data_IF_000234101979
#
_entry.id   IF_000234101979
#
_cell.length_a   1.000
_cell.length_b   1.000
_cell.length_c   1.000
_cell.angle_alpha   90.00
_cell.angle_beta   90.00
_cell.angle_gamma   90.00
#
_symmetry.space_group_name_H-M   'P 1'
#
loop_
_entity.id
_entity.type
_entity.pdbx_description
1 polymer ?
#
# COMPACT_ATOMS: atom_id res chain seq x y z
N UNK A 1 34.14 23.26 26.66
CA UNK A 1 34.25 22.35 25.58
C UNK A 1 32.75 22.27 24.66
N UNK A 2 32.97 23.04 23.21
CA UNK A 2 31.49 23.04 22.70
C UNK A 2 31.77 22.29 21.40
N UNK A 3 30.97 21.44 21.57
CA UNK A 3 30.76 20.45 20.51
C UNK A 3 30.19 21.09 19.41
N UNK A 4 31.08 20.99 18.67
CA UNK A 4 30.41 21.60 17.26
C UNK A 4 29.44 20.79 16.11
N UNK A 5 28.19 20.82 16.13
CA UNK A 5 27.14 20.53 15.53
C UNK A 5 27.48 20.25 13.98
N UNK A 6 28.24 19.47 13.60
CA UNK A 6 28.16 19.69 12.08
C UNK A 6 26.49 19.16 11.44
N UNK A 7 25.81 20.38 11.44
CA UNK A 7 24.49 20.43 10.70
C UNK A 7 25.11 19.95 9.28
N UNK A 8 24.86 18.58 8.78
CA UNK A 8 25.39 17.86 7.06
C UNK A 8 24.04 18.64 6.56
N UNK A 9 24.93 18.94 4.82
CA UNK A 9 24.13 19.84 4.14
C UNK A 9 23.02 19.10 3.60
N UNK A 10 21.59 19.80 3.53
CA UNK A 10 20.49 19.00 2.79
C UNK A 10 20.67 18.58 1.55
N UNK A 11 21.19 17.20 1.60
CA UNK A 11 21.24 16.11 0.22
C UNK A 11 19.83 16.66 -0.63
N UNK A 12 20.54 16.95 -1.35
CA UNK A 12 19.13 17.04 -2.96
C UNK A 12 18.74 15.96 -3.01
N UNK A 13 18.29 14.86 -2.38
CA UNK A 13 17.39 14.15 -2.55
C UNK A 13 16.58 13.91 -3.81
N UNK A 14 16.46 12.89 -4.19
CA UNK A 14 15.49 12.74 -6.12
C UNK A 14 14.93 11.42 -6.22
N UNK A 15 13.76 11.11 -6.88
CA UNK A 15 13.36 10.06 -7.34
C UNK A 15 13.03 9.24 -5.89
N UNK A 16 13.66 7.95 -6.41
CA UNK A 16 13.81 6.66 -5.16
C UNK A 16 13.69 7.45 -3.50
N UNK A 17 14.95 8.10 -4.10
CA UNK A 17 15.74 8.47 -2.46
C UNK A 17 15.16 9.20 -1.48
N UNK A 18 14.34 10.00 -2.56
CA UNK A 18 13.39 11.67 -1.94
C UNK A 18 12.20 10.91 -1.39
N UNK A 19 11.49 9.45 -2.59
CA UNK A 19 10.08 9.20 -1.32
C UNK A 19 10.54 8.26 -0.07
N UNK A 20 11.60 7.56 -0.35
CA UNK A 20 12.34 6.93 0.68
C UNK A 20 12.60 7.74 1.97
N UNK A 21 13.07 8.85 2.02
CA UNK A 21 13.38 9.87 2.86
C UNK A 21 11.83 10.79 3.63
N UNK A 22 10.89 10.68 2.60
CA UNK A 22 9.54 11.60 2.57
C UNK A 22 8.93 10.07 3.49
N UNK A 23 8.71 9.01 3.39
CA UNK A 23 8.36 7.24 3.92
C UNK A 23 9.18 7.66 5.42
N UNK A 24 10.79 7.27 5.64
CA UNK A 24 11.17 7.84 7.28
C UNK A 24 10.21 8.88 8.24
N UNK A 25 10.60 10.13 7.43
CA UNK A 25 9.85 11.33 7.75
C UNK A 25 8.37 11.34 8.15
N UNK A 26 7.60 10.23 7.72
CA UNK A 26 6.00 10.15 8.14
C UNK A 26 6.31 9.27 9.00
N UNK A 27 7.05 8.30 9.21
CA UNK A 27 7.00 6.91 10.31
C UNK A 27 7.93 7.45 10.73
N UNK A 28 8.46 7.90 11.15
CA UNK A 28 9.61 8.55 12.72
C UNK A 28 8.36 8.48 13.84
N UNK A 29 9.34 8.31 14.80
CA UNK A 29 8.64 8.54 16.35
C UNK A 29 7.32 7.09 16.06
N UNK A 30 6.86 6.04 15.41
CA UNK A 30 6.01 4.93 15.41
C UNK A 30 7.07 3.76 15.90
N UNK A 31 6.61 2.76 16.64
CA UNK A 31 6.91 1.54 17.73
C UNK A 31 6.86 0.60 16.33
N UNK A 32 8.16 0.20 16.43
CA UNK A 32 8.48 -1.31 15.32
C UNK A 32 8.40 -1.22 14.08
N UNK A 33 8.65 0.32 13.67
CA UNK A 33 8.27 0.76 12.43
C UNK A 33 9.79 1.51 12.23
N UNK A 34 10.98 0.71 11.21
CA UNK A 34 11.90 1.17 10.82
C UNK A 34 11.84 0.95 8.98
N UNK A 35 11.84 1.84 7.96
CA UNK A 35 11.41 2.36 6.46
C UNK A 35 13.60 2.28 6.16
N UNK A 36 13.91 1.63 5.97
CA UNK A 36 14.98 1.55 4.96
C UNK A 36 15.06 1.24 3.76
N UNK A 37 14.45 0.49 3.35
CA UNK A 37 14.33 0.28 1.63
C UNK A 37 12.88 0.63 1.04
N UNK A 38 12.62 -0.05 -0.20
CA UNK A 38 11.03 -0.03 -0.56
C UNK A 38 10.58 -1.77 -0.98
N UNK A 39 11.39 -2.45 -0.03
CA UNK A 39 11.14 -3.78 0.18
C UNK A 39 10.76 -4.33 1.07
N UNK A 40 11.82 -5.30 1.82
CA UNK A 40 11.45 -5.67 3.35
C UNK A 40 11.02 -5.08 4.07
N UNK A 41 11.22 -3.88 4.14
CA UNK A 41 10.93 -3.28 5.13
C UNK A 41 9.49 -2.55 5.44
N UNK A 42 8.75 -3.61 4.69
CA UNK A 42 7.36 -3.04 4.23
C UNK A 42 6.37 -4.47 4.64
N UNK A 43 7.11 -5.16 4.46
CA UNK A 43 6.78 -6.77 4.75
C UNK A 43 6.17 -6.93 6.06
N UNK A 44 5.75 -6.37 7.23
CA UNK A 44 5.15 -6.80 8.49
C UNK A 44 4.02 -5.95 8.04
N UNK A 45 3.68 -4.65 7.31
CA UNK A 45 2.41 -3.95 6.66
C UNK A 45 2.29 -2.64 7.86
N UNK A 46 2.97 -2.65 9.07
CA UNK A 46 3.40 -1.91 10.14
C UNK A 46 3.99 -0.32 9.60
N UNK A 47 4.40 -0.52 8.16
CA UNK A 47 5.29 0.68 7.77
C UNK A 47 3.66 1.42 6.42
N UNK A 48 2.82 0.82 6.08
CA UNK A 48 1.83 1.31 5.22
C UNK A 48 0.38 1.95 6.34
N UNK A 49 0.52 0.61 7.76
CA UNK A 49 -0.11 1.46 8.78
C UNK A 49 0.17 2.86 9.50
N UNK A 50 1.42 2.61 9.32
CA UNK A 50 1.76 4.35 10.00
C UNK A 50 1.59 5.28 9.38
N UNK A 51 1.60 5.47 7.87
CA UNK A 51 1.85 6.06 6.94
C UNK A 51 0.33 6.82 6.66
N UNK A 52 -0.32 5.55 7.02
CA UNK A 52 -2.13 6.35 6.75
C UNK A 52 -2.51 6.89 8.25
N UNK A 53 -1.97 6.37 9.52
CA UNK A 53 -2.35 6.80 10.92
C UNK A 53 -1.82 8.18 11.15
N UNK A 54 -0.72 8.70 9.96
CA UNK A 54 0.12 9.78 10.25
C UNK A 54 -0.58 10.43 9.22
N UNK A 55 -1.45 10.67 8.36
CA UNK A 55 -2.60 11.32 7.69
C UNK A 55 -3.43 11.32 8.03
N UNK A 56 -4.00 10.34 8.94
CA UNK A 56 -5.08 10.88 9.74
C UNK A 56 -5.77 9.98 10.96
N UNK A 57 -5.55 10.03 12.13
CA UNK A 57 -5.86 9.17 13.40
C UNK A 57 -6.77 8.66 13.46
N UNK A 58 -7.71 9.00 13.49
CA UNK A 58 -9.01 8.03 12.56
C UNK A 58 -9.38 7.03 12.18
N UNK A 59 -8.32 6.82 11.28
CA UNK A 59 -8.85 5.99 10.05
C UNK A 59 -8.26 4.54 10.68
N UNK A 60 -7.48 3.98 11.45
CA UNK A 60 -6.55 2.74 12.75
C UNK A 60 -6.37 3.04 13.16
N UNK A 61 -6.19 2.02 14.70
CA UNK A 61 -5.96 2.54 15.81
C UNK A 61 -4.26 1.30 15.58
N UNK A 62 -3.28 2.47 15.89
CA UNK A 62 -1.73 1.96 15.27
C UNK A 62 -1.22 0.85 16.49
N UNK A 63 -1.67 1.59 17.84
CA UNK A 63 -1.45 0.90 19.03
C UNK A 63 -1.23 -0.47 19.28
N UNK A 64 -2.36 -1.10 18.66
CA UNK A 64 -3.03 -2.32 18.84
C UNK A 64 -2.31 -3.48 17.78
N UNK A 65 -1.62 -2.78 17.06
CA UNK A 65 -0.90 -3.98 15.93
C UNK A 65 0.56 -4.42 15.96
N UNK A 66 0.38 -5.73 15.53
CA UNK A 66 1.94 -6.03 16.00
C UNK A 66 2.70 -6.31 14.50
N UNK A 67 3.79 -6.51 14.85
CA UNK A 67 4.87 -7.35 13.81
C UNK A 67 4.43 -8.57 13.57
N UNK A 68 4.15 -9.46 14.15
CA UNK A 68 3.93 -10.74 13.94
C UNK A 68 2.40 -11.24 13.04
N UNK A 69 1.35 -9.70 12.93
CA UNK A 69 0.28 -10.15 12.53
C UNK A 69 0.69 -9.05 11.12
N UNK A 70 1.49 -10.04 10.65
CA UNK A 70 1.81 -9.24 9.06
C UNK A 70 1.25 -8.95 7.83
N UNK A 71 0.12 -10.69 7.92
CA UNK A 71 -1.07 -10.88 7.08
C UNK A 71 -2.10 -10.02 7.19
N UNK A 72 -2.58 -9.72 8.39
CA UNK A 72 -4.03 -9.23 8.99
C UNK A 72 -3.22 -7.17 8.85
N UNK A 73 -2.16 -7.05 9.39
CA UNK A 73 -1.56 -5.27 8.86
C UNK A 73 -1.47 -5.19 7.62
N UNK A 74 -0.89 -5.67 6.55
CA UNK A 74 -1.06 -5.48 5.00
C UNK A 74 -2.82 -5.07 4.60
N UNK A 75 -3.73 -6.35 4.92
CA UNK A 75 -4.95 -6.45 4.73
C UNK A 75 -5.63 -5.05 4.90
N UNK A 76 -5.36 -4.70 6.36
CA UNK A 76 -5.86 -3.47 7.13
C UNK A 76 -5.55 -2.14 6.19
N UNK A 77 -4.44 -2.23 5.95
CA UNK A 77 -3.74 -1.00 5.47
C UNK A 77 -4.53 -0.82 3.99
N UNK A 78 -4.26 -1.91 3.15
CA UNK A 78 -4.63 -2.07 1.89
C UNK A 78 -6.74 -1.57 1.53
N UNK A 79 -7.29 -1.98 2.73
CA UNK A 79 -8.76 -1.92 2.32
C UNK A 79 -8.73 -0.17 3.10
N UNK A 80 -8.22 0.04 4.55
CA UNK A 80 -8.57 1.87 4.39
C UNK A 80 -8.13 2.44 3.52
N UNK A 81 -6.84 2.23 3.02
CA UNK A 81 -6.70 3.15 1.87
C UNK A 81 -7.00 3.32 0.80
N UNK A 82 -7.90 2.37 0.51
CA UNK A 82 -8.83 1.92 -0.88
C UNK A 82 -10.27 2.51 -0.49
N UNK A 83 -11.26 2.26 1.02
CA UNK A 83 -11.94 3.25 1.10
C UNK A 83 -12.03 4.28 1.69
N UNK A 84 -11.09 5.07 2.06
CA UNK A 84 -10.96 6.29 2.61
C UNK A 84 -10.20 7.22 2.27
N UNK A 85 -9.13 6.70 1.21
CA UNK A 85 -8.27 7.37 0.80
C UNK A 85 -8.23 7.38 -1.22
N UNK A 86 -9.51 6.43 -1.39
CA UNK A 86 -9.59 5.98 -2.90
C UNK A 86 -8.15 5.92 -3.64
N UNK A 87 -7.23 5.25 -3.46
CA UNK A 87 -6.56 4.31 -3.83
C UNK A 87 -6.10 2.98 -3.85
N UNK A 88 -5.87 2.58 -4.68
CA UNK A 88 -6.19 0.98 -5.22
C UNK A 88 -5.47 0.11 -4.75
N UNK A 89 -5.93 -0.93 -4.10
CA UNK A 89 -4.88 -2.24 -3.70
C UNK A 89 -4.26 -2.80 -4.87
N UNK A 90 -2.96 -2.40 -5.32
CA UNK A 90 -1.95 -2.78 -6.45
C UNK A 90 -1.36 -4.03 -5.99
N UNK A 91 -1.36 -4.06 -4.77
CA UNK A 91 -0.67 -5.13 -3.80
C UNK A 91 -1.33 -6.37 -3.01
N UNK A 92 -1.59 -7.22 -3.17
CA UNK A 92 -1.85 -8.04 -2.26
C UNK A 92 -1.15 -8.50 -1.26
N UNK A 93 -1.95 -8.84 0.07
CA UNK A 93 -1.29 -8.81 1.06
C UNK A 93 -0.77 -10.29 1.51
N UNK A 94 -1.06 -10.93 0.95
CA UNK A 94 -0.76 -12.44 0.79
C UNK A 94 0.69 -12.40 0.17
N UNK A 95 0.53 -12.00 -1.23
CA UNK A 95 1.85 -11.89 -1.83
C UNK A 95 2.88 -11.37 -1.18
N UNK A 96 2.86 -9.87 -0.44
CA UNK A 96 4.05 -9.15 0.19
C UNK A 96 4.40 -10.13 1.37
N UNK A 97 3.72 -10.36 2.05
CA UNK A 97 4.16 -11.76 2.79
C UNK A 97 4.97 -12.92 2.91
N UNK A 98 4.06 -13.46 1.58
CA UNK A 98 4.85 -15.11 1.25
C UNK A 98 5.84 -15.34 0.35
N UNK A 99 5.75 -14.17 -0.37
CA UNK A 99 6.96 -14.33 -1.65
C UNK A 99 7.98 -13.74 -0.41
N UNK A 100 9.64 -14.66 -1.26
CA UNK A 100 10.66 -14.67 -0.88
C UNK A 100 11.15 -13.01 -0.87
N UNK A 101 11.11 -12.38 -2.13
CA UNK A 101 11.53 -10.90 -2.49
C UNK A 101 10.33 -10.34 -2.67
N UNK A 102 10.22 -8.97 -2.07
CA UNK A 102 8.99 -8.04 -2.68
C UNK A 102 9.58 -7.28 -3.61
N UNK A 103 8.73 -7.22 -4.88
CA UNK A 103 9.20 -6.29 -6.02
C UNK A 103 9.20 -4.87 -5.53
N UNK A 104 10.48 -4.37 -5.54
CA UNK A 104 10.46 -2.31 -5.09
C UNK A 104 10.10 -2.01 -5.97
N UNK A 105 9.84 -2.31 -7.39
CA UNK A 105 9.06 -1.20 -7.57
C UNK A 105 7.62 -1.35 -7.65
N UNK A 106 7.13 -2.38 -7.10
CA UNK A 106 4.97 -2.34 -6.70
C UNK A 106 5.55 -1.86 -5.76
N UNK A 107 6.14 -1.70 -4.66
CA UNK A 107 6.08 -1.21 -3.33
C UNK A 107 6.64 0.42 -3.42
N UNK A 108 7.28 0.85 -4.48
CA UNK A 108 7.43 1.93 -4.58
C UNK A 108 6.26 2.65 -5.31
N UNK A 109 5.70 2.05 -6.43
CA UNK A 109 4.42 2.53 -7.15
C UNK A 109 3.81 2.63 -6.38
N UNK A 110 3.10 1.99 -5.08
CA UNK A 110 1.70 1.90 -4.52
C UNK A 110 2.48 3.00 -2.89
N UNK A 111 2.90 3.07 -2.39
CA UNK A 111 3.81 4.33 -1.43
C UNK A 111 3.79 5.66 -2.62
N UNK A 112 4.08 5.42 -3.82
CA UNK A 112 3.81 6.75 -4.66
C UNK A 112 2.26 7.46 -4.60
N UNK A 113 1.66 6.37 -4.42
CA UNK A 113 0.44 6.49 -4.74
C UNK A 113 -0.39 7.28 -3.56
N UNK A 114 0.14 7.04 -2.52
CA UNK A 114 -0.55 7.39 -1.12
C UNK A 114 0.07 8.83 -0.76
N UNK A 115 1.57 8.51 -1.27
CA UNK A 115 1.82 10.00 -1.23
C UNK A 115 1.53 11.07 -1.99
N UNK A 116 0.87 10.62 -3.05
CA UNK A 116 0.04 11.57 -4.07
C UNK A 116 -1.12 12.04 -3.45
N UNK A 117 -1.87 11.03 -2.52
CA UNK A 117 -3.36 11.80 -2.23
C UNK A 117 -3.22 12.11 -0.67
N UNK A 118 -2.12 12.01 -0.29
CA UNK A 118 -1.78 12.94 1.35
C UNK A 118 -1.10 14.15 1.06
N UNK A 119 -0.64 14.31 -0.22
CA UNK A 119 -0.08 15.88 -0.26
C UNK A 119 -1.28 16.40 -0.98
N UNK A 120 -2.41 16.29 -2.17
CA UNK A 120 -3.12 16.62 -2.52
C UNK A 120 -4.38 17.32 -1.59
N UNK A 121 -4.75 16.74 0.09
CA UNK A 121 -5.61 17.49 0.80
C UNK A 121 -4.96 18.63 1.75
N UNK A 122 -3.35 18.44 2.05
CA UNK A 122 -2.50 19.51 2.32
C UNK A 122 -2.84 21.03 1.50
N UNK A 123 -3.00 20.80 -0.24
CA UNK A 123 -3.18 21.80 -0.91
C UNK A 123 -5.13 22.34 -1.68
N UNK A 124 -6.40 22.45 -0.80
CA UNK A 124 -7.37 22.23 -0.70
C UNK A 124 -7.54 23.12 0.43
N UNK A 125 -6.88 24.63 0.02
CA UNK A 125 -7.81 25.93 0.68
C UNK A 125 -8.96 26.12 -0.02
N UNK A 126 -10.19 26.18 0.21
CA UNK A 126 -11.14 27.02 -0.50
C UNK A 126 -11.10 28.53 -0.55
N UNK A 127 -11.34 28.82 -1.79
CA UNK A 127 -12.49 30.55 -2.02
C UNK A 127 -12.33 30.57 -4.03
N UNK A 128 -13.46 30.51 -4.11
CA UNK A 128 -14.04 31.07 -5.18
C UNK A 128 -13.91 31.14 -6.62
N UNK A 129 -14.28 31.46 -7.72
CA UNK A 129 -14.20 31.07 -9.03
C UNK A 129 -13.97 32.50 -10.28
N UNK A 130 -13.04 32.68 -10.41
CA UNK A 130 -12.88 33.79 -11.78
C UNK A 130 -11.65 33.49 -12.87
N UNK A 131 -12.05 33.12 -13.86
CA UNK A 131 -11.90 33.70 -15.02
C UNK A 131 -10.24 33.80 -15.58
N UNK A 132 -10.35 33.48 -16.78
CA UNK A 132 -9.13 33.19 -17.67
C UNK A 132 -7.45 33.47 -17.35
N UNK A 133 -6.62 32.41 -18.12
CA UNK A 133 -5.54 32.10 -19.15
C UNK A 133 -4.57 33.53 -19.24
N UNK A 134 -3.79 32.77 -19.83
CA UNK A 134 -1.99 32.31 -19.04
C UNK A 134 -1.32 33.11 -19.62
N UNK A 135 -0.09 32.94 -18.99
CA UNK A 135 1.55 33.08 -19.68
C UNK A 135 2.34 33.74 -18.40
N UNK A 136 3.32 32.98 -18.46
CA UNK A 136 4.82 33.52 -17.49
C UNK A 136 5.43 32.97 -16.39
N UNK A 137 6.41 32.26 -16.88
CA UNK A 137 8.05 32.29 -16.78
C UNK A 137 7.76 32.03 -15.16
N UNK A 138 7.89 30.59 -14.04
CA UNK A 138 8.37 30.43 -13.21
C UNK A 138 8.84 29.72 -12.59
N UNK A 139 10.30 29.37 -12.04
CA UNK A 139 11.07 27.65 -11.52
C UNK A 139 9.96 27.20 -11.16
N UNK A 140 9.65 26.12 -12.05
CA UNK A 140 8.95 25.05 -11.09
C UNK A 140 9.72 24.69 -10.50
N UNK A 141 9.87 24.58 -9.16
CA UNK A 141 10.44 23.50 -8.01
C UNK A 141 9.97 22.28 -8.16
N UNK A 142 11.10 21.28 -9.47
CA UNK A 142 10.33 20.16 -9.51
C UNK A 142 9.90 19.27 -9.07
N UNK A 143 8.33 18.69 -8.66
CA UNK A 143 7.92 18.26 -7.75
C UNK A 143 8.37 16.89 -7.65
N UNK A 144 8.60 16.37 -6.42
CA UNK A 144 8.78 14.99 -6.12
C UNK A 144 8.29 13.97 -7.33
N UNK A 145 7.64 14.44 -7.69
CA UNK A 145 6.37 13.99 -8.73
C UNK A 145 7.07 14.07 -10.20
N UNK A 146 7.46 14.72 -10.53
CA UNK A 146 7.70 15.05 -11.83
C UNK A 146 9.16 13.95 -11.94
N UNK A 147 10.15 13.98 -10.95
CA UNK A 147 11.12 12.98 -10.74
C UNK A 147 10.78 11.78 -10.86
N UNK A 148 9.46 11.38 -10.29
CA UNK A 148 9.13 9.82 -10.24
C UNK A 148 8.40 9.81 -11.22
N UNK A 149 8.09 10.57 -12.33
CA UNK A 149 6.87 10.45 -13.66
C UNK A 149 7.54 9.80 -14.85
N UNK A 150 9.31 9.69 -15.24
CA UNK A 150 9.65 9.19 -15.98
C UNK A 150 9.85 7.88 -15.85
N UNK A 151 9.80 7.11 -14.58
CA UNK A 151 10.59 5.81 -14.40
C UNK A 151 9.08 4.66 -14.48
N UNK A 152 7.89 5.33 -14.17
CA UNK A 152 6.81 4.23 -13.70
C UNK A 152 5.63 4.95 -15.20
N UNK A 153 5.51 3.55 -15.84
CA UNK A 153 4.02 4.10 -16.11
C UNK A 153 3.12 3.48 -15.95
N UNK A 154 2.65 4.58 -14.94
CA UNK A 154 1.64 4.39 -13.68
C UNK A 154 0.21 3.80 -14.36
N UNK A 155 -0.50 4.38 -15.57
CA UNK A 155 -1.92 3.99 -15.97
C UNK A 155 -1.87 2.12 -16.17
N UNK A 156 -0.80 1.91 -16.54
CA UNK A 156 -0.71 0.28 -17.05
C UNK A 156 -0.76 -0.74 -16.68
N UNK A 157 -0.38 -0.34 -15.20
CA UNK A 157 -0.27 -1.36 -13.91
C UNK A 157 -1.65 -0.99 -13.56
N UNK A 158 -2.39 -0.24 -13.55
CA UNK A 158 -3.43 -0.15 -12.62
C UNK A 158 -4.45 -1.02 -13.81
N UNK A 159 -4.15 -1.06 -15.16
CA UNK A 159 -5.17 -1.31 -16.17
C UNK A 159 -4.53 -3.19 -15.90
N UNK A 160 -3.32 -3.27 -16.03
CA UNK A 160 -2.89 -4.76 -15.89
C UNK A 160 -4.02 -5.42 -14.98
N UNK A 161 -3.57 -4.92 -13.69
CA UNK A 161 -4.06 -5.84 -12.67
C UNK A 161 -5.63 -5.98 -12.59
N UNK A 162 -6.76 -4.59 -13.20
CA UNK A 162 -7.98 -4.82 -13.09
C UNK A 162 -8.20 -6.01 -14.53
N UNK A 163 -7.41 -6.12 -14.68
CA UNK A 163 -7.44 -7.57 -16.11
C UNK A 163 -7.57 -8.56 -15.70
N UNK A 164 -6.40 -9.20 -14.40
CA UNK A 164 -6.03 -9.81 -14.02
C UNK A 164 -6.73 -10.57 -12.76
N UNK A 165 -7.86 -10.02 -12.55
CA UNK A 165 -9.03 -10.35 -11.64
C UNK A 165 -10.58 -10.78 -13.10
N UNK A 166 -10.42 -10.04 -14.14
CA UNK A 166 -11.30 -10.70 -15.08
C UNK A 166 -11.26 -11.75 -15.59
N UNK A 167 -9.74 -12.86 -14.93
CA UNK A 167 -9.88 -14.19 -15.68
C UNK A 167 -9.73 -15.28 -14.95
N UNK A 168 -11.25 -15.08 -13.98
CA UNK A 168 -11.83 -16.12 -12.89
C UNK A 168 -12.86 -17.15 -13.89
N UNK A 169 -11.71 -17.56 -15.01
CA UNK A 169 -12.66 -18.63 -15.68
C UNK A 169 -13.26 -20.16 -14.57
N UNK A 170 -14.92 -20.11 -14.43
CA UNK A 170 -14.94 -20.65 -13.72
C UNK A 170 -16.49 -21.45 -14.28
N UNK A 171 -16.33 -22.24 -15.38
CA UNK A 171 -16.95 -22.89 -15.89
C UNK A 171 -18.28 -23.68 -14.97
N UNK A 172 -19.52 -23.78 -15.58
CA UNK A 172 -20.44 -24.30 -14.83
C UNK A 172 -20.82 -25.64 -14.50
N UNK A 173 -20.60 -25.53 -13.25
CA UNK A 173 -21.47 -26.91 -12.45
C UNK A 173 -22.97 -27.08 -12.51
N UNK A 174 -23.01 -27.75 -12.92
CA UNK A 174 -25.00 -28.39 -13.46
C UNK A 174 -25.36 -28.70 -11.69
N UNK A 175 -26.59 -28.34 -11.42
CA UNK A 175 -27.46 -28.96 -10.94
C UNK A 175 -27.81 -30.33 -11.24
N UNK A 176 -27.67 -31.34 -10.73
CA UNK A 176 -27.93 -32.83 -10.79
C UNK A 176 -27.32 -33.42 -9.17
N UNK A 177 -28.96 -33.28 -8.57
CA UNK A 177 -28.51 -34.23 -7.21
C UNK A 177 -28.71 -35.82 -7.60
N UNK A 178 -28.02 -36.56 -7.22
CA UNK A 178 -27.80 -37.94 -6.99
C UNK A 178 -28.25 -38.20 -5.24
N UNK A 179 -29.06 -38.72 -4.71
CA UNK A 179 -30.09 -39.22 -3.48
C UNK A 179 -29.01 -40.67 -2.95
N UNK A 180 -28.08 -40.70 -2.07
CA UNK A 180 -27.09 -41.69 -1.20
C UNK A 180 -27.97 -42.48 -0.72
N UNK A 181 -27.39 -43.65 -1.53
CA UNK A 181 -28.54 -45.50 -0.92
C UNK A 181 -27.42 -45.78 -0.60
N UNK A 182 -27.04 -46.50 0.77
CA UNK A 182 -26.42 -47.54 1.16
C UNK A 182 -24.73 -47.15 1.03
N UNK A 183 -23.93 -48.22 2.30
CA UNK A 183 -24.35 -49.07 3.59
C UNK A 183 -23.59 -49.07 5.04
N UNK A 184 -24.87 -49.11 5.30
CA UNK A 184 -24.48 -49.32 6.88
C UNK A 184 -24.96 -50.78 6.97
N UNK A 185 -24.15 -51.99 7.16
CA UNK A 185 -24.63 -53.38 7.05
C UNK A 185 -23.69 -54.30 7.21
N UNK A 186 -22.93 -53.89 8.45
CA UNK A 186 -21.61 -54.55 9.61
C UNK A 186 -22.11 -54.51 10.63
N UNK A 187 -23.10 -54.65 11.62
CA UNK A 187 -23.26 -55.29 12.51
C UNK A 187 -24.23 -55.75 13.27
N UNK A 188 -24.48 -57.70 12.43
CA UNK A 188 -25.01 -58.38 13.23
C UNK A 188 -24.52 -59.59 12.19
N UNK A 189 -23.03 -60.06 12.98
CA UNK A 189 -22.81 -61.59 13.29
C UNK A 189 -21.20 -61.38 13.71
N UNK A 190 -21.33 -61.52 15.40
CA UNK A 190 -21.00 -61.82 16.32
C UNK A 190 -21.34 -62.46 17.26
N UNK A 191 -21.72 -63.51 17.46
CA UNK A 191 -22.44 -64.66 19.21
C UNK A 191 -22.66 -64.12 20.17
N UNK A 192 -23.79 -63.75 20.40
CA UNK A 192 -24.32 -64.89 21.61
C UNK A 192 -25.61 -64.59 22.00
#
# INVERSE_FOLDING_TARGET
MSTKQVRARPRSLKGKDALLEWCKQQTDGYKDVNVCDLTSSWRDGLAFCALLHRFSPELLEFDELSKEDAMKNNELAFKVAEERLKVPAILDANDVVTMKSIDELSVMTYVSMLFKRMNKRSSSAPTSPAVTSPTGTGQTRRTLFDVLRDENNFSELCEKRKNRHSSGEMSPLSKTAPTQTKIEELQQENHA
#
